data_IF_066901022744
#
_entry.id   IF_066901022744
#
_cell.length_a   1.000
_cell.length_b   1.000
_cell.length_c   1.000
_cell.angle_alpha   90.00
_cell.angle_beta   90.00
_cell.angle_gamma   90.00
#
_symmetry.space_group_name_H-M   'P 1'
#
loop_
_entity.id
_entity.type
_entity.pdbx_description
1 polymer ?
#
# COMPACT_ATOMS: atom_id res chain seq x y z
N UNK A 1 22.13 18.37 7.33
CA UNK A 1 21.78 19.62 6.82
C UNK A 1 22.51 20.53 6.29
N UNK A 2 23.58 20.34 5.56
CA UNK A 2 24.24 21.20 5.20
C UNK A 2 24.65 20.91 3.46
N UNK A 3 23.88 20.22 2.87
CA UNK A 3 24.55 19.83 1.33
C UNK A 3 23.95 20.89 0.50
N UNK A 4 22.73 21.65 1.03
CA UNK A 4 22.28 22.21 0.12
C UNK A 4 22.46 23.84 -0.36
N UNK A 5 23.65 24.20 0.94
CA UNK A 5 24.42 25.61 0.28
C UNK A 5 25.66 25.40 -0.53
N UNK A 6 26.14 24.11 -0.81
CA UNK A 6 27.52 23.77 -1.04
C UNK A 6 26.90 23.62 -2.65
N UNK A 7 25.46 23.37 -3.17
CA UNK A 7 25.43 23.55 -4.64
C UNK A 7 25.06 25.08 -5.40
N UNK A 8 24.63 25.57 -4.65
CA UNK A 8 24.60 27.47 -4.95
C UNK A 8 25.95 27.65 -5.47
N UNK A 9 26.84 27.47 -4.00
CA UNK A 9 28.18 28.28 -4.86
C UNK A 9 28.97 27.40 -5.85
N UNK A 10 29.08 25.92 -5.88
CA UNK A 10 29.73 25.27 -7.06
C UNK A 10 28.61 25.94 -8.53
N UNK A 11 27.83 26.30 -8.23
CA UNK A 11 27.12 26.97 -9.68
C UNK A 11 27.66 28.15 -9.92
N UNK A 12 27.78 29.36 -9.00
CA UNK A 12 27.92 30.38 -9.26
C UNK A 12 29.26 30.30 -9.61
N UNK A 13 30.33 29.60 -8.99
CA UNK A 13 31.63 29.41 -9.34
C UNK A 13 31.78 28.51 -10.86
N UNK A 14 30.75 27.86 -11.04
CA UNK A 14 30.79 27.34 -12.89
C UNK A 14 30.36 28.37 -13.73
N UNK A 15 29.22 29.10 -13.46
CA UNK A 15 28.81 30.23 -14.20
C UNK A 15 29.86 31.14 -14.14
N UNK A 16 30.95 31.48 -13.19
CA UNK A 16 31.88 32.38 -13.16
C UNK A 16 33.20 31.52 -14.46
N UNK A 17 33.04 30.33 -14.27
CA UNK A 17 34.28 29.88 -14.72
C UNK A 17 34.13 29.75 -16.38
N UNK A 18 32.82 29.52 -16.78
CA UNK A 18 32.06 29.85 -17.79
C UNK A 18 31.79 31.01 -18.58
N UNK A 19 31.09 32.12 -17.72
CA UNK A 19 30.93 33.37 -17.92
C UNK A 19 32.19 34.33 -18.10
N UNK A 20 33.37 34.69 -16.97
CA UNK A 20 34.52 35.25 -17.16
C UNK A 20 35.44 34.48 -18.31
N UNK A 21 35.66 33.67 -18.53
CA UNK A 21 36.31 33.40 -20.21
C UNK A 21 35.51 34.28 -21.52
N UNK A 22 34.14 34.24 -21.24
CA UNK A 22 33.20 34.68 -22.36
C UNK A 22 33.23 36.27 -22.60
N UNK A 23 34.07 37.01 -21.25
CA UNK A 23 33.60 38.30 -20.62
C UNK A 23 35.44 38.81 -20.89
N UNK A 24 36.24 38.02 -20.60
CA UNK A 24 37.52 38.48 -20.53
C UNK A 24 38.41 38.10 -21.73
N UNK A 25 37.93 37.25 -22.51
CA UNK A 25 38.56 37.12 -23.83
C UNK A 25 38.30 38.14 -24.50
N UNK A 26 37.26 38.99 -25.29
CA UNK A 26 36.77 39.77 -25.83
C UNK A 26 37.35 41.06 -25.45
N UNK A 27 37.52 41.58 -24.26
CA UNK A 27 38.23 43.04 -23.11
C UNK A 27 39.59 42.60 -23.73
N UNK A 28 40.21 41.18 -23.31
CA UNK A 28 41.82 41.02 -23.87
C UNK A 28 41.84 41.14 -25.21
N UNK A 29 40.92 40.76 -26.04
CA UNK A 29 41.46 41.18 -27.44
C UNK A 29 41.53 42.45 -27.87
N UNK A 30 40.30 43.09 -27.78
CA UNK A 30 40.09 44.35 -27.60
C UNK A 30 41.05 45.38 -27.13
N UNK A 31 41.42 44.94 -25.67
CA UNK A 31 42.71 46.10 -25.28
C UNK A 31 44.10 45.21 -25.77
N UNK A 32 44.38 44.47 -26.73
CA UNK A 32 45.38 44.25 -27.19
C UNK A 32 45.58 44.58 -28.59
N UNK A 33 44.43 44.36 -29.03
CA UNK A 33 44.18 45.54 -30.45
C UNK A 33 44.37 46.61 -30.38
N UNK A 34 44.32 47.20 -29.32
CA UNK A 34 43.82 49.06 -29.21
C UNK A 34 45.50 49.46 -27.84
N UNK A 35 46.31 48.39 -27.81
CA UNK A 35 47.84 49.33 -27.54
C UNK A 35 47.89 49.12 -26.05
N UNK A 36 47.10 48.84 -24.92
CA UNK A 36 47.63 48.55 -23.86
C UNK A 36 48.44 47.34 -23.05
N UNK A 37 48.88 46.54 -23.62
CA UNK A 37 49.00 45.35 -23.17
C UNK A 37 49.97 44.44 -24.10
N UNK A 38 51.22 44.55 -24.66
CA UNK A 38 51.94 43.38 -25.45
C UNK A 38 51.86 42.30 -25.28
N UNK A 39 51.80 41.23 -26.16
CA UNK A 39 52.17 39.52 -25.83
C UNK A 39 53.49 40.08 -25.01
N UNK A 40 53.59 38.68 -23.74
CA UNK A 40 54.91 38.29 -23.05
C UNK A 40 55.93 38.34 -24.22
N UNK A 41 57.10 39.03 -23.56
CA UNK A 41 58.20 39.26 -24.28
C UNK A 41 58.38 37.53 -24.99
N UNK A 42 58.46 37.21 -26.21
CA UNK A 42 58.93 35.65 -27.13
C UNK A 42 57.10 34.60 -27.14
N UNK A 43 56.40 35.04 -27.13
CA UNK A 43 55.12 34.20 -27.79
C UNK A 43 54.66 34.96 -28.68
N UNK A 44 54.13 34.45 -29.98
CA UNK A 44 53.64 34.74 -31.15
C UNK A 44 52.27 35.39 -30.72
N UNK A 45 51.91 36.08 -31.45
CA UNK A 45 49.97 35.97 -31.27
C UNK A 45 49.23 34.56 -31.91
N UNK A 46 49.98 33.80 -32.62
CA UNK A 46 49.43 32.63 -33.20
C UNK A 46 49.21 31.29 -32.07
N UNK A 47 50.26 31.98 -31.13
CA UNK A 47 50.31 30.80 -29.65
C UNK A 47 49.25 31.33 -28.67
N UNK A 48 49.18 32.28 -28.70
CA UNK A 48 47.69 33.37 -28.19
C UNK A 48 46.84 32.93 -28.30
N UNK A 49 46.17 33.08 -29.40
CA UNK A 49 45.44 32.47 -30.27
C UNK A 49 44.59 31.35 -29.91
N UNK A 50 45.76 30.37 -30.03
CA UNK A 50 45.75 28.40 -30.02
C UNK A 50 45.23 28.38 -28.23
N UNK A 51 45.80 29.29 -27.70
CA UNK A 51 45.64 29.05 -26.03
C UNK A 51 44.31 29.64 -25.34
N UNK A 52 44.27 30.93 -26.24
CA UNK A 52 42.69 30.83 -26.17
C UNK A 52 41.45 30.61 -26.28
N UNK A 53 41.63 29.27 -27.65
CA UNK A 53 40.78 28.47 -28.70
C UNK A 53 40.49 27.51 -27.34
N UNK A 54 41.87 26.88 -26.92
CA UNK A 54 41.77 25.77 -25.81
C UNK A 54 41.20 25.72 -24.64
N UNK A 55 41.19 27.20 -24.28
CA UNK A 55 40.89 27.38 -23.30
C UNK A 55 39.12 27.43 -23.28
N UNK A 56 38.43 28.40 -24.12
CA UNK A 56 37.14 28.18 -24.70
C UNK A 56 36.77 26.62 -24.92
N UNK A 57 37.16 26.00 -25.80
CA UNK A 57 37.18 24.44 -25.96
C UNK A 57 37.04 23.86 -24.51
N UNK A 58 37.55 23.93 -23.66
CA UNK A 58 37.60 23.61 -22.24
C UNK A 58 36.44 23.92 -21.64
N UNK A 59 36.05 25.47 -21.76
CA UNK A 59 35.10 25.69 -20.71
C UNK A 59 33.54 25.26 -21.16
N UNK A 60 33.28 25.25 -22.87
CA UNK A 60 32.39 24.90 -23.15
C UNK A 60 31.87 23.03 -22.73
N UNK A 61 33.40 22.74 -22.99
CA UNK A 61 32.97 20.87 -22.84
C UNK A 61 32.54 20.71 -21.03
N UNK A 62 33.54 21.55 -20.04
CA UNK A 62 32.89 21.84 -18.71
C UNK A 62 31.40 22.10 -18.66
N UNK A 63 31.34 22.73 -19.33
CA UNK A 63 29.80 23.33 -18.77
C UNK A 63 28.79 22.26 -19.56
N UNK A 64 29.19 21.89 -20.33
CA UNK A 64 28.83 20.54 -21.27
C UNK A 64 28.35 19.58 -20.19
N UNK A 65 29.57 19.25 -19.87
CA UNK A 65 29.55 17.52 -18.75
C UNK A 65 28.28 18.12 -17.68
N UNK A 66 28.58 19.78 -17.19
CA UNK A 66 28.10 19.49 -15.66
C UNK A 66 26.44 19.25 -16.00
N UNK A 67 26.16 20.00 -17.17
CA UNK A 67 24.47 20.17 -17.52
C UNK A 67 24.14 19.14 -17.95
N UNK A 68 24.82 17.91 -18.29
CA UNK A 68 24.69 16.79 -18.61
C UNK A 68 24.17 15.88 -17.14
N UNK A 69 25.40 16.28 -16.28
CA UNK A 69 25.23 15.47 -14.65
C UNK A 69 23.70 15.97 -14.45
N UNK A 70 23.98 17.25 -14.50
CA UNK A 70 22.29 17.64 -13.58
C UNK A 70 21.08 16.94 -14.52
N UNK A 71 21.12 16.73 -15.39
CA UNK A 71 19.86 16.55 -16.20
C UNK A 71 19.93 14.91 -15.91
N UNK A 72 21.03 14.13 -15.90
CA UNK A 72 21.08 12.85 -15.38
C UNK A 72 20.82 12.70 -14.11
N UNK A 73 21.03 13.31 -13.55
CA UNK A 73 20.27 13.34 -11.83
C UNK A 73 18.82 14.00 -11.59
N UNK A 74 18.38 15.13 -12.44
CA UNK A 74 16.74 14.97 -12.39
C UNK A 74 16.31 13.45 -13.51
N UNK A 75 16.45 13.02 -14.75
CA UNK A 75 16.11 11.90 -14.56
C UNK A 75 16.13 10.54 -13.86
N UNK A 76 17.15 10.47 -13.01
CA UNK A 76 17.50 9.52 -12.15
C UNK A 76 16.31 9.61 -11.12
N UNK A 77 15.94 10.87 -10.27
CA UNK A 77 14.88 11.14 -9.55
C UNK A 77 13.41 10.65 -9.61
N UNK A 78 13.47 11.05 -11.63
CA UNK A 78 12.46 10.85 -11.89
C UNK A 78 11.72 9.62 -12.15
N UNK A 79 12.85 8.51 -12.25
CA UNK A 79 13.14 6.95 -12.64
C UNK A 79 12.62 6.49 -11.27
N UNK A 80 13.18 7.39 -10.17
CA UNK A 80 12.86 6.39 -8.94
C UNK A 80 11.59 6.88 -8.70
N UNK A 81 10.77 7.89 -8.55
CA UNK A 81 9.47 8.37 -8.36
C UNK A 81 8.52 7.38 -9.23
N UNK A 82 8.85 7.23 -10.10
CA UNK A 82 7.81 6.19 -11.05
C UNK A 82 7.99 5.08 -10.71
N UNK A 83 8.98 4.50 -10.42
CA UNK A 83 9.43 2.85 -9.89
C UNK A 83 8.48 2.84 -8.95
N UNK A 84 8.36 4.01 -7.71
CA UNK A 84 7.84 4.13 -6.30
C UNK A 84 6.57 4.07 -6.67
N UNK A 85 6.30 5.08 -7.35
CA UNK A 85 4.41 4.70 -7.87
C UNK A 85 3.86 3.39 -8.61
N UNK A 86 4.89 2.42 -9.27
CA UNK A 86 4.61 1.25 -9.94
C UNK A 86 4.49 0.33 -8.76
N UNK A 87 5.51 0.12 -7.76
CA UNK A 87 5.48 -0.95 -6.41
C UNK A 87 4.37 -0.40 -5.78
N UNK A 88 4.12 1.02 -5.57
CA UNK A 88 2.69 1.26 -4.78
C UNK A 88 1.25 0.90 -5.37
N UNK A 89 1.63 0.85 -6.92
CA UNK A 89 0.17 0.32 -7.61
C UNK A 89 0.26 -1.44 -7.57
N UNK A 90 1.42 -2.03 -7.27
CA UNK A 90 1.62 -3.44 -7.71
C UNK A 90 0.98 -4.09 -6.43
N UNK A 91 1.59 -3.47 -5.26
CA UNK A 91 0.80 -3.24 -3.64
C UNK A 91 -0.38 -3.53 -3.69
N UNK A 92 -1.47 -2.19 -4.02
CA UNK A 92 -2.61 -1.91 -4.31
C UNK A 92 -3.51 -3.04 -4.72
N UNK A 93 -2.72 -3.52 -6.42
CA UNK A 93 -3.46 -3.96 -6.99
C UNK A 93 -3.36 -5.79 -6.46
N UNK A 94 -2.08 -6.07 -5.82
CA UNK A 94 -2.66 -7.35 -5.76
C UNK A 94 -3.29 -7.68 -4.04
N UNK A 95 -3.38 -6.52 -3.22
CA UNK A 95 -4.42 -6.54 -2.41
C UNK A 95 -6.07 -6.71 -2.90
N UNK A 96 -6.06 -6.13 -4.11
CA UNK A 96 -7.93 -6.16 -4.81
C UNK A 96 -7.74 -7.46 -4.71
N UNK A 97 -6.83 -7.88 -5.76
CA UNK A 97 -6.97 -9.54 -6.35
C UNK A 97 -6.85 -10.56 -5.32
N UNK A 98 -6.73 -10.20 -3.91
CA UNK A 98 -6.98 -11.30 -2.89
C UNK A 98 -7.89 -11.16 -2.30
N UNK A 99 -9.25 -9.85 -2.63
CA UNK A 99 -10.08 -9.95 -2.35
C UNK A 99 -10.72 -11.69 -2.21
N UNK A 100 -11.20 -12.47 -1.45
CA UNK A 100 -12.41 -13.43 -2.01
C UNK A 100 -13.56 -13.54 -1.66
N UNK A 101 -14.55 -12.88 -2.03
CA UNK A 101 -15.85 -12.54 -1.74
C UNK A 101 -16.58 -13.51 -1.77
N UNK A 102 -16.10 -14.71 -2.19
CA UNK A 102 -16.58 -16.66 -1.57
C UNK A 102 -16.44 -17.06 -0.65
N UNK A 103 -15.40 -16.56 0.15
CA UNK A 103 -14.83 -17.42 1.07
C UNK A 103 -16.05 -17.41 2.16
N UNK A 104 -16.64 -16.42 2.54
CA UNK A 104 -17.60 -16.24 3.38
C UNK A 104 -18.93 -17.73 2.91
N UNK A 105 -19.34 -17.43 1.53
CA UNK A 105 -20.22 -18.56 1.58
C UNK A 105 -20.13 -19.23 1.26
N UNK A 106 -18.89 -20.01 0.51
CA UNK A 106 -18.37 -21.04 1.24
C UNK A 106 -18.31 -22.27 1.94
N UNK A 107 -17.53 -21.45 2.88
CA UNK A 107 -17.73 -21.45 4.74
C UNK A 107 -18.94 -21.53 5.09
N UNK A 108 -19.98 -20.75 4.78
CA UNK A 108 -20.93 -21.36 5.35
C UNK A 108 -21.95 -22.51 5.11
N UNK A 109 -21.71 -22.36 3.74
CA UNK A 109 -22.25 -23.78 2.75
C UNK A 109 -21.93 -24.95 3.65
N UNK A 110 -20.43 -24.86 3.17
CA UNK A 110 -19.29 -26.11 4.26
C UNK A 110 -20.11 -26.23 5.59
N UNK A 111 -20.32 -25.37 6.13
CA UNK A 111 -21.01 -25.52 7.98
C UNK A 111 -22.78 -25.97 7.90
N UNK A 112 -23.41 -25.36 6.69
CA UNK A 112 -24.71 -25.99 6.96
C UNK A 112 -24.73 -27.38 6.44
N UNK A 113 -23.88 -28.00 5.79
CA UNK A 113 -23.67 -29.04 5.00
C UNK A 113 -23.39 -30.34 5.87
N UNK A 114 -22.82 -29.76 7.21
CA UNK A 114 -22.36 -31.36 7.86
C UNK A 114 -23.57 -31.93 9.06
N UNK A 115 -24.43 -31.28 8.46
CA UNK A 115 -25.79 -32.40 9.45
C UNK A 115 -25.36 -33.88 9.12
N UNK A 116 -24.66 -34.14 8.34
CA UNK A 116 -24.52 -35.74 7.94
C UNK A 116 -23.42 -36.78 8.28
N UNK A 117 -22.30 -35.98 8.62
CA UNK A 117 -21.20 -36.38 9.44
C UNK A 117 -21.48 -37.22 10.61
N UNK A 118 -20.77 -38.59 11.04
CA UNK A 118 -20.55 -39.08 12.61
C UNK A 118 -19.94 -37.73 13.40
N UNK A 119 -20.25 -38.33 14.86
CA UNK A 119 -20.27 -37.05 15.91
C UNK A 119 -19.12 -36.38 16.26
N UNK A 120 -18.13 -37.13 16.06
CA UNK A 120 -16.22 -37.50 16.39
C UNK A 120 -16.12 -36.59 15.36
N UNK A 121 -16.37 -36.88 13.83
CA UNK A 121 -15.41 -36.31 13.14
C UNK A 121 -15.85 -34.74 12.98
N UNK A 122 -17.51 -35.07 13.04
CA UNK A 122 -17.89 -33.42 13.72
C UNK A 122 -17.29 -32.78 14.07
N UNK A 123 -16.73 -32.73 15.17
CA UNK A 123 -16.05 -31.79 16.10
C UNK A 123 -15.05 -31.34 15.47
N UNK A 124 -14.17 -32.28 14.79
CA UNK A 124 -12.67 -31.78 14.51
C UNK A 124 -12.93 -31.39 13.33
N UNK A 125 -14.43 -31.18 12.46
CA UNK A 125 -14.27 -30.31 11.01
C UNK A 125 -14.80 -29.06 11.67
N UNK A 126 -15.47 -28.63 12.59
CA UNK A 126 -15.90 -27.49 13.08
C UNK A 126 -14.61 -26.95 13.61
N UNK A 127 -13.57 -27.79 14.51
CA UNK A 127 -12.41 -26.67 14.67
C UNK A 127 -11.69 -26.65 13.43
N UNK A 128 -11.48 -27.26 12.81
CA UNK A 128 -10.74 -26.99 11.13
C UNK A 128 -11.33 -25.81 10.49
N UNK A 129 -12.78 -25.49 10.28
CA UNK A 129 -13.27 -24.58 10.05
C UNK A 129 -12.88 -23.45 11.02
N UNK A 130 -13.17 -23.34 11.68
CA UNK A 130 -12.96 -22.03 13.15
C UNK A 130 -11.53 -21.96 12.56
N UNK A 131 -10.53 -22.59 12.71
CA UNK A 131 -9.25 -22.29 12.16
C UNK A 131 -8.84 -21.74 10.71
N UNK A 132 -9.64 -21.91 9.92
CA UNK A 132 -9.46 -21.62 8.63
C UNK A 132 -9.98 -20.38 8.66
N UNK A 133 -10.95 -19.77 9.35
CA UNK A 133 -11.74 -18.19 9.38
C UNK A 133 -10.53 -17.98 10.18
N UNK A 134 -10.17 -18.18 10.96
CA UNK A 134 -9.53 -17.22 11.92
C UNK A 134 -8.23 -16.90 11.09
N UNK A 135 -7.27 -18.10 10.44
CA UNK A 135 -6.22 -17.54 9.15
C UNK A 135 -6.78 -16.45 8.17
N UNK A 136 -7.78 -16.65 7.59
CA UNK A 136 -8.48 -15.63 6.74
C UNK A 136 -8.59 -14.59 7.29
N UNK A 137 -8.85 -14.04 8.88
CA UNK A 137 -9.07 -13.14 9.33
C UNK A 137 -7.95 -12.09 10.20
N UNK A 138 -7.35 -12.68 9.64
CA UNK A 138 -5.48 -12.67 9.81
C UNK A 138 -4.88 -12.30 8.62
N UNK A 139 -5.01 -13.00 8.05
CA UNK A 139 -4.53 -12.61 6.48
C UNK A 139 -4.98 -11.09 5.73
N UNK A 140 -6.50 -10.88 6.30
CA UNK A 140 -7.05 -9.47 5.89
C UNK A 140 -6.62 -8.36 6.82
N UNK A 141 -5.95 -8.70 7.75
CA UNK A 141 -5.81 -7.37 8.92
C UNK A 141 -4.51 -7.64 8.49
N UNK A 142 -3.33 -8.62 8.80
CA UNK A 142 -1.92 -8.35 7.85
C UNK A 142 -1.95 -7.15 6.00
N UNK A 143 -2.46 -7.78 5.37
CA UNK A 143 -3.13 -7.27 4.25
C UNK A 143 -3.51 -5.73 4.30
N UNK A 144 -3.89 -5.61 4.84
CA UNK A 144 -4.78 -4.03 5.29
C UNK A 144 -3.39 -3.31 5.90
N UNK A 145 -2.47 -3.31 7.14
CA UNK A 145 -1.64 -3.37 7.50
C UNK A 145 -0.40 -2.94 6.49
N UNK A 146 -0.32 -4.28 5.96
CA UNK A 146 1.00 -3.63 5.10
C UNK A 146 0.35 -2.87 3.92
N UNK A 147 -0.43 -2.74 3.03
CA UNK A 147 -1.40 -2.01 2.06
C UNK A 147 -1.30 -0.96 2.94
N UNK A 148 -1.54 -0.40 4.07
CA UNK A 148 -1.28 0.95 5.09
C UNK A 148 -0.21 1.43 4.77
N UNK A 149 0.56 0.62 5.18
CA UNK A 149 2.20 1.67 5.10
C UNK A 149 2.83 1.49 3.72
N UNK A 150 2.59 0.95 2.49
CA UNK A 150 3.62 0.68 2.09
C UNK A 150 2.80 1.42 0.58
N UNK A 151 1.66 2.21 0.92
CA UNK A 151 0.91 3.07 0.15
C UNK A 151 0.95 4.58 0.47
N UNK A 152 1.32 5.75 -0.52
CA UNK A 152 0.90 7.08 -0.04
C UNK A 152 -0.76 7.65 -0.19
N UNK A 153 -1.83 6.72 -0.65
CA UNK A 153 -2.66 6.88 -1.09
C UNK A 153 -3.77 7.65 0.26
N UNK A 154 -3.09 7.02 1.55
CA UNK A 154 -3.73 7.66 2.59
C UNK A 154 -3.51 9.40 2.73
N UNK A 155 -2.01 9.78 2.63
CA UNK A 155 -1.22 10.79 2.93
C UNK A 155 -1.22 11.48 1.86
N UNK A 156 -2.13 11.55 0.79
CA UNK A 156 -2.15 12.47 -0.55
C UNK A 156 -2.07 13.47 -0.18
N UNK A 157 -2.79 14.63 1.02
CA UNK A 157 -3.14 15.84 1.24
C UNK A 157 -1.85 16.52 1.37
N UNK A 158 -0.37 16.17 1.66
CA UNK A 158 0.44 17.39 1.63
C UNK A 158 0.82 17.58 0.48
N UNK A 159 0.57 16.99 -0.62
CA UNK A 159 1.32 16.61 -2.03
C UNK A 159 0.61 17.50 -2.99
N UNK A 160 -0.77 17.80 -2.96
CA UNK A 160 -1.38 18.34 -3.95
C UNK A 160 -1.39 19.88 -3.59
N UNK A 161 -0.69 20.30 -2.54
CA UNK A 161 -1.36 21.89 -1.97
C UNK A 161 0.33 22.21 -2.96
N UNK A 162 1.34 22.07 -3.39
CA UNK A 162 2.61 22.77 -4.40
C UNK A 162 2.02 22.61 -5.82
N UNK A 163 0.80 22.10 -5.99
CA UNK A 163 0.38 22.53 -7.59
C UNK A 163 -0.40 23.09 -7.67
N UNK A 164 -0.52 24.30 -8.98
CA UNK A 164 -0.91 25.25 -9.35
C UNK A 164 -2.34 24.94 -9.96
N UNK A 165 -2.70 23.40 -9.96
CA UNK A 165 -3.76 22.99 -11.07
C UNK A 165 -4.98 21.69 -9.87
N UNK A 166 -6.13 22.09 -9.86
CA UNK A 166 -6.98 20.97 -9.07
C UNK A 166 -6.15 19.93 -9.32
N UNK A 167 -6.03 19.14 -8.17
CA UNK A 167 -5.72 18.07 -7.91
C UNK A 167 -6.40 16.71 -7.42
N UNK A 168 -6.79 16.08 -8.57
CA UNK A 168 -7.72 14.72 -8.78
C UNK A 168 -6.84 13.93 -7.85
N UNK A 169 -6.05 13.44 -7.69
CA UNK A 169 -5.53 12.81 -6.41
C UNK A 169 -6.15 12.96 -5.27
N UNK A 170 -6.60 14.29 -4.57
CA UNK A 170 -7.45 14.21 -3.57
C UNK A 170 -9.06 13.83 -3.73
N UNK A 171 -9.77 13.54 -4.92
CA UNK A 171 -10.75 13.01 -5.49
C UNK A 171 -10.46 11.31 -5.03
N UNK A 172 -9.59 11.48 -6.10
CA UNK A 172 -9.32 9.44 -5.87
C UNK A 172 -9.16 8.77 -4.26
N UNK A 173 -8.94 9.96 -3.64
CA UNK A 173 -8.19 9.21 -2.37
C UNK A 173 -9.96 9.30 -1.44
N UNK A 174 -10.99 10.28 -1.73
CA UNK A 174 -11.70 10.07 -1.21
C UNK A 174 -12.64 8.99 -1.83
N UNK A 175 -12.57 8.50 -2.76
CA UNK A 175 -13.20 7.45 -3.83
C UNK A 175 -12.87 6.35 -3.02
N UNK A 176 -11.27 6.26 -3.03
CA UNK A 176 -10.96 4.64 -2.72
C UNK A 176 -11.13 4.64 -0.97
N UNK A 177 -11.32 5.23 -0.24
CA UNK A 177 -11.54 5.35 0.98
C UNK A 177 -12.87 4.79 1.01
N UNK A 178 -14.30 5.53 0.23
CA UNK A 178 -15.22 5.50 0.39
C UNK A 178 -15.16 3.89 -0.08
N UNK A 179 -15.04 3.55 -1.19
CA UNK A 179 -14.81 1.70 -1.78
C UNK A 179 -14.14 1.40 -0.54
N UNK A 180 -13.21 1.49 0.19
CA UNK A 180 -12.60 0.04 0.73
C UNK A 180 -13.12 0.34 2.51
N UNK A 181 -14.22 1.19 2.44
CA UNK A 181 -14.69 1.26 3.59
C UNK A 181 -15.80 0.01 3.37
N UNK A 182 -15.86 -0.75 2.13
CA UNK A 182 -17.16 -1.62 1.76
C UNK A 182 -16.36 -3.06 2.23
N UNK A 183 -15.56 -2.74 2.57
CA UNK A 183 -14.29 -4.43 2.66
C UNK A 183 -14.76 -4.61 4.74
N UNK A 184 -15.27 -3.27 4.92
CA UNK A 184 -15.57 -3.66 6.72
C UNK A 184 -17.16 -4.39 6.20
N UNK A 185 -17.89 -4.93 5.74
CA UNK A 185 -18.98 -5.54 5.33
C UNK A 185 -18.55 -6.90 5.46
N UNK A 186 -17.25 -7.17 4.60
CA UNK A 186 -16.89 -8.71 4.45
C UNK A 186 -16.52 -9.05 5.71
N UNK A 187 -15.49 -8.25 6.51
CA UNK A 187 -14.68 -8.38 7.54
C UNK A 187 -16.32 -8.75 8.42
N UNK A 188 -16.60 -7.98 8.87
CA UNK A 188 -18.24 -8.44 9.50
C UNK A 188 -18.97 -9.42 9.41
N UNK A 189 -19.22 -10.28 7.89
CA UNK A 189 -19.72 -11.51 7.50
C UNK A 189 -19.04 -12.56 8.06
N UNK A 190 -17.13 -12.24 7.96
CA UNK A 190 -16.57 -13.02 8.03
C UNK A 190 -16.57 -13.37 9.96
N UNK A 191 -16.75 -12.51 10.57
CA UNK A 191 -17.08 -12.53 12.08
C UNK A 191 -18.22 -13.18 12.38
N UNK A 192 -19.70 -12.90 11.56
CA UNK A 192 -20.64 -13.32 11.80
C UNK A 192 -20.90 -15.08 11.67
N UNK A 193 -20.13 -15.30 10.35
CA UNK A 193 -19.65 -16.77 10.57
C UNK A 193 -19.27 -17.62 11.46
N UNK A 194 -18.04 -17.02 11.92
CA UNK A 194 -17.67 -17.80 12.45
C UNK A 194 -17.68 -17.92 14.22
N UNK A 195 -19.22 -17.33 14.40
CA UNK A 195 -20.17 -16.80 15.92
C UNK A 195 -20.50 -18.24 15.40
N UNK A 196 -21.05 -18.18 13.94
CA UNK A 196 -22.29 -19.82 14.35
C UNK A 196 -21.58 -20.56 14.07
N UNK A 197 -20.02 -21.00 13.85
CA UNK A 197 -19.09 -22.20 14.25
C UNK A 197 -19.06 -22.46 15.85
N UNK A 198 -18.36 -21.23 15.82
CA UNK A 198 -18.18 -21.35 17.49
C UNK A 198 -19.18 -21.99 18.93
N UNK A 199 -20.09 -20.87 18.25
CA UNK A 199 -21.97 -21.24 19.15
C UNK A 199 -22.28 -22.98 18.72
N UNK A 200 -22.28 -23.61 17.69
CA UNK A 200 -22.18 -24.82 17.76
C UNK A 200 -20.79 -26.18 17.68
N UNK A 201 -20.08 -25.30 18.00
CA UNK A 201 -19.27 -26.40 19.02
C UNK A 201 -19.04 -26.22 20.42
N UNK A 202 -19.56 -24.96 21.00
CA UNK A 202 -19.88 -25.03 22.38
C UNK A 202 -21.03 -26.14 22.84
N UNK A 203 -22.26 -25.53 21.93
CA UNK A 203 -23.11 -26.46 21.86
C UNK A 203 -22.56 -27.97 21.92
N UNK A 204 -21.84 -28.48 21.22
CA UNK A 204 -21.67 -29.66 21.47
C UNK A 204 -21.03 -30.10 22.31
N UNK A 205 -19.84 -29.47 22.74
CA UNK A 205 -19.32 -29.32 24.10
C UNK A 205 -20.29 -29.63 24.87
N UNK A 206 -21.25 -28.68 25.45
CA UNK A 206 -22.23 -29.00 26.37
C UNK A 206 -22.57 -30.12 26.57
N UNK A 207 -23.20 -30.40 25.57
CA UNK A 207 -24.12 -32.14 24.92
C UNK A 207 -23.08 -33.07 25.43
N UNK A 208 -21.74 -32.99 24.83
CA UNK A 208 -20.73 -34.08 25.33
C UNK A 208 -20.53 -33.92 26.77
N UNK A 209 -20.20 -32.98 27.33
CA UNK A 209 -19.83 -32.78 29.44
C UNK A 209 -21.56 -33.17 29.59
N UNK A 210 -22.75 -32.86 29.40
CA UNK A 210 -23.88 -33.63 29.96
C UNK A 210 -23.64 -35.32 29.83
N UNK A 211 -23.78 -35.24 28.50
CA UNK A 211 -23.59 -36.87 28.65
C UNK A 211 -22.83 -37.85 28.58
N UNK A 212 -22.07 -37.60 29.29
CA UNK A 212 -20.35 -37.79 30.32
C UNK A 212 -20.90 -37.98 31.72
N UNK A 213 -21.98 -36.57 32.23
CA UNK A 213 -22.16 -36.32 33.70
C UNK A 213 -22.90 -37.20 33.81
N UNK A 214 -24.12 -37.39 32.93
CA UNK A 214 -25.82 -38.89 33.07
C UNK A 214 -24.84 -39.85 33.32
N UNK A 215 -23.39 -40.09 32.84
CA UNK A 215 -22.76 -41.90 32.73
C UNK A 215 -21.91 -41.39 33.94
N UNK A 216 -21.64 -40.82 34.36
CA UNK A 216 -20.74 -40.74 35.71
C UNK A 216 -21.52 -40.57 37.31
N UNK A 217 -22.78 -39.88 37.00
CA UNK A 217 -23.79 -40.89 37.65
C UNK A 217 -24.72 -41.50 37.87
N UNK A 218 -25.32 -42.82 37.01
CA UNK A 218 -25.13 -43.76 36.84
C UNK A 218 -24.26 -44.84 37.06
N UNK A 219 -23.23 -44.93 36.97
CA UNK A 219 -22.08 -45.48 37.11
C UNK A 219 -21.35 -45.10 38.59
N UNK A 220 -21.99 -44.30 39.33
CA UNK A 220 -21.37 -43.92 40.93
C UNK A 220 -22.62 -43.48 41.47
N UNK A 221 -23.47 -44.41 41.47
CA UNK A 221 -24.66 -43.59 42.32
C UNK A 221 -24.19 -43.16 43.83
N UNK A 222 -24.98 -41.51 44.07
CA UNK A 222 -24.00 -41.01 45.45
C UNK A 222 -22.72 -40.27 45.57
N UNK A 223 -22.42 -40.05 44.20
CA UNK A 223 -21.07 -38.78 44.81
C UNK A 223 -21.90 -37.81 43.96
N UNK A 224 -21.09 -37.06 44.76
CA UNK A 224 -21.85 -35.08 44.66
C UNK A 224 -21.32 -34.99 43.25
N UNK A 225 -22.02 -34.64 42.21
CA UNK A 225 -21.78 -34.05 40.76
C UNK A 225 -22.23 -33.02 40.47
N UNK A 226 -22.72 -31.97 41.82
CA UNK A 226 -23.32 -30.81 41.11
C UNK A 226 -22.76 -29.87 41.07
N UNK A 227 -21.26 -29.59 40.85
CA UNK A 227 -20.59 -28.63 40.35
C UNK A 227 -20.22 -29.04 39.01
N UNK A 228 -20.37 -30.15 38.23
CA UNK A 228 -20.28 -30.61 37.05
C UNK A 228 -21.63 -30.01 36.11
N UNK A 229 -22.86 -30.24 37.01
CA UNK A 229 -24.10 -29.76 36.39
C UNK A 229 -24.32 -28.61 36.58
N UNK A 230 -23.83 -27.71 37.12
CA UNK A 230 -23.88 -25.94 37.65
C UNK A 230 -22.92 -25.44 36.21
N UNK A 231 -21.60 -25.98 35.93
CA UNK A 231 -20.92 -25.56 35.07
C UNK A 231 -21.45 -26.23 33.58
N UNK A 232 -22.45 -27.18 33.07
CA UNK A 232 -23.25 -27.14 32.07
C UNK A 232 -24.45 -26.32 32.17
N UNK A 233 -24.82 -25.67 33.11
CA UNK A 233 -25.78 -24.28 33.20
C UNK A 233 -25.31 -23.26 32.98
N UNK A 234 -24.24 -22.91 33.59
CA UNK A 234 -23.57 -21.92 33.19
C UNK A 234 -23.12 -21.38 31.33
N UNK A 235 -22.72 -22.57 31.31
CA UNK A 235 -22.31 -22.54 29.58
C UNK A 235 -23.20 -22.56 28.64
N UNK A 236 -24.35 -23.08 29.35
CA UNK A 236 -26.15 -22.60 28.49
C UNK A 236 -26.28 -21.43 28.70
N UNK A 237 -26.20 -21.25 29.39
CA UNK A 237 -26.51 -19.53 29.70
C UNK A 237 -25.84 -18.56 28.54
N UNK A 238 -23.90 -19.05 28.39
CA UNK A 238 -22.99 -18.32 27.49
C UNK A 238 -23.61 -18.48 26.06
N UNK A 239 -24.69 -19.30 25.35
CA UNK A 239 -25.02 -19.86 23.94
C UNK A 239 -25.58 -18.80 23.60
N UNK A 240 -24.96 -18.07 22.80
CA UNK A 240 -25.77 -16.94 22.08
C UNK A 240 -27.33 -17.57 21.47
N UNK A 241 -27.71 -17.09 21.00
CA UNK A 241 -29.39 -16.88 19.87
C UNK A 241 -29.08 -16.78 19.12
N UNK A 242 -28.39 -17.69 18.13
CA UNK A 242 -28.52 -17.54 16.48
C UNK A 242 -28.90 -17.74 15.86
N UNK A 243 -30.05 -18.27 16.20
CA UNK A 243 -31.42 -18.75 14.99
C UNK A 243 -31.37 -17.11 13.82
N UNK A 244 -31.80 -15.84 14.64
CA UNK A 244 -32.32 -14.53 13.67
C UNK A 244 -30.52 -14.59 13.20
N UNK A 245 -29.62 -14.78 13.19
CA UNK A 245 -28.93 -14.40 12.85
C UNK A 245 -28.01 -14.94 11.84
N UNK A 246 -28.43 -17.01 11.80
CA UNK A 246 -28.64 -17.74 10.58
C UNK A 246 -29.26 -17.58 9.26
N UNK A 247 -30.75 -16.32 10.01
CA UNK A 247 -31.84 -15.77 8.53
C UNK A 247 -30.65 -14.96 7.74
N UNK A 248 -30.67 -14.09 8.54
CA UNK A 248 -30.04 -12.97 8.18
C UNK A 248 -28.78 -13.69 7.59
N UNK A 249 -27.70 -14.00 7.62
CA UNK A 249 -26.86 -14.57 7.41
C UNK A 249 -27.17 -15.27 5.43
N UNK A 250 -27.75 -16.06 5.56
CA UNK A 250 -28.51 -16.60 3.85
C UNK A 250 -28.63 -15.91 2.93
N UNK A 251 -29.85 -14.64 3.47
CA UNK A 251 -29.91 -13.42 2.50
C UNK A 251 -29.20 -12.15 2.03
N UNK A 252 -27.95 -12.37 2.94
CA UNK A 252 -27.27 -11.53 2.51
C UNK A 252 -25.67 -11.73 2.14
N UNK A 253 -25.25 -13.02 2.10
CA UNK A 253 -24.16 -13.64 1.57
C UNK A 253 -24.17 -13.28 -0.10
N UNK A 254 -25.56 -14.39 -0.32
CA UNK A 254 -25.58 -13.78 -2.14
C UNK A 254 -25.02 -12.44 -2.61
N UNK A 255 -25.84 -11.38 -2.28
CA UNK A 255 -25.70 -10.50 -2.32
C UNK A 255 -24.95 -9.72 -1.63
N UNK A 256 -24.12 -10.09 -0.76
CA UNK A 256 -22.62 -9.46 -0.80
C UNK A 256 -21.17 -10.00 -1.93
N UNK A 257 -21.45 -11.29 -2.25
CA UNK A 257 -21.30 -11.89 -3.65
C UNK A 257 -20.98 -10.70 -4.47
N UNK A 258 -22.21 -10.62 -4.86
CA UNK A 258 -22.98 -9.94 -6.25
C UNK A 258 -22.28 -8.21 -5.83
N UNK A 259 -22.45 -7.82 -5.09
CA UNK A 259 -22.00 -6.49 -4.81
C UNK A 259 -20.37 -6.29 -4.72
N UNK A 260 -19.45 -7.34 -4.32
CA UNK A 260 -18.39 -7.42 -4.39
C UNK A 260 -17.98 -7.72 -5.64
N UNK A 261 -18.38 -8.73 -6.79
CA UNK A 261 -17.64 -9.06 -7.91
C UNK A 261 -18.12 -8.07 -9.21
N UNK A 262 -19.34 -7.49 -8.87
CA UNK A 262 -20.28 -6.55 -9.82
C UNK A 262 -19.75 -5.12 -9.59
N UNK A 263 -19.58 -4.29 -8.53
CA UNK A 263 -19.64 -2.98 -8.03
C UNK A 263 -18.11 -2.74 -7.11
N UNK A 264 -17.69 -3.59 -6.29
CA UNK A 264 -16.49 -3.38 -5.21
C UNK A 264 -14.90 -3.23 -6.37
N UNK A 265 -15.08 -4.66 -6.79
CA UNK A 265 -13.65 -5.40 -7.50
C UNK A 265 -13.51 -4.51 -8.74
N UNK A 266 -14.42 -3.76 -9.61
CA UNK A 266 -14.21 -3.47 -10.80
C UNK A 266 -13.95 -1.73 -10.32
N UNK A 267 -14.74 -1.12 -9.76
CA UNK A 267 -14.33 0.11 -9.15
C UNK A 267 -12.93 0.38 -8.82
N UNK A 268 -12.97 -0.46 -8.08
CA UNK A 268 -11.30 -0.41 -6.99
C UNK A 268 -10.01 -0.50 -8.52
N UNK A 269 -10.43 -1.44 -9.44
CA UNK A 269 -9.41 -2.00 -10.13
C UNK A 269 -9.57 -0.33 -11.13
N UNK A 270 -10.50 0.06 -11.26
CA UNK A 270 -10.66 1.32 -12.13
C UNK A 270 -10.01 2.56 -11.50
N UNK A 271 -10.33 2.75 -10.27
CA UNK A 271 -9.46 3.56 -8.99
C UNK A 271 -7.79 3.29 -9.29
N UNK A 272 -7.67 2.09 -9.17
CA UNK A 272 -6.27 2.06 -9.13
C UNK A 272 -5.64 2.40 -10.45
N UNK A 273 -6.28 2.23 -11.53
CA UNK A 273 -5.47 2.65 -13.39
C UNK A 273 -5.68 4.44 -13.01
N UNK A 274 -6.54 5.18 -12.69
CA UNK A 274 -6.64 6.26 -12.56
C UNK A 274 -5.86 7.05 -11.50
N UNK A 275 -5.59 6.72 -10.17
CA UNK A 275 -4.46 6.78 -9.12
C UNK A 275 -3.23 6.57 -9.73
N UNK A 276 -3.20 5.87 -10.35
CA UNK A 276 -1.33 5.61 -11.28
C UNK A 276 -1.02 6.40 -12.51
N UNK A 277 -2.10 6.67 -12.55
CA UNK A 277 -2.09 7.61 -14.12
C UNK A 277 -2.31 9.06 -13.94
N UNK A 278 -2.80 9.37 -12.40
CA UNK A 278 -2.36 10.93 -11.99
C UNK A 278 -1.55 11.31 -11.09
N UNK A 279 -0.98 10.26 -10.72
CA UNK A 279 0.52 10.07 -9.69
C UNK A 279 1.51 10.44 -10.97
N UNK A 280 1.92 9.79 -12.23
CA UNK A 280 2.71 9.57 -13.19
C UNK A 280 2.54 11.32 -13.65
N UNK A 281 1.56 11.58 -14.13
CA UNK A 281 1.23 12.95 -14.58
C UNK A 281 1.67 13.67 -13.72
N UNK A 282 1.83 13.86 -12.13
CA UNK A 282 2.46 14.86 -10.98
C UNK A 282 3.73 14.76 -11.23
N UNK A 283 4.26 13.33 -11.49
CA UNK A 283 5.65 13.61 -11.48
C UNK A 283 6.58 14.57 -13.11
N UNK A 284 5.78 14.31 -14.13
CA UNK A 284 5.69 15.20 -15.27
C UNK A 284 5.71 16.21 -15.42
N UNK A 285 4.80 16.89 -14.45
CA UNK A 285 4.65 18.19 -14.49
C UNK A 285 5.38 19.08 -13.01
N UNK A 286 6.16 17.87 -12.32
CA UNK A 286 7.14 18.31 -11.38
C UNK A 286 5.80 19.29 -10.29
N UNK A 287 4.88 18.39 -10.15
CA UNK A 287 3.81 18.86 -8.78
C UNK A 287 4.38 17.80 -7.87
N UNK A 288 5.47 17.62 -7.00
CA UNK A 288 6.05 17.08 -6.09
C UNK A 288 6.10 18.14 -5.31
#
# INVERSE_FOLDING_TARGET
MKVFSRNKYLFFLLIACVAIPFLIVPILFFVNAYTLFPPLPGVEYKEWVSFLGGYLGGAITFGGVFLSIRQMKKAQIREEEIRKIEKEYDVLSDFVQKIDPYFCNNTYYEFATLTYISREQYVSYLHTMQSKISEKLSLINIDNIYTNAATEIFDIMSKCDACKNTCNLYKIKKEFIAINAKQAHIRERIIDVQRLVKNKIDTVNIMNLESNTRMLIEKYPGEDFSENLRTVEQLKITLDNVDELKMGIVKNLEKLVEDYVNDYIPKMITLLKFYKHERLKSVAKHCM
#
